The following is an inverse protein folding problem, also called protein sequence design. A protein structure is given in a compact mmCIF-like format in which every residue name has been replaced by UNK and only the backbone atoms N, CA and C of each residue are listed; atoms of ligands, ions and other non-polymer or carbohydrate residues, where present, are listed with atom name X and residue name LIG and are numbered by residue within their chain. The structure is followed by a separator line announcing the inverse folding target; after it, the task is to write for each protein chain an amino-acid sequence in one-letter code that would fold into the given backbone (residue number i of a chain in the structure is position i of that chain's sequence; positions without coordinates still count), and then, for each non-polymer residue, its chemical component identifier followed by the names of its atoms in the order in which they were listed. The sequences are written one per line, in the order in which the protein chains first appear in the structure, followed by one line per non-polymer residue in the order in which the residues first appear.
data_IF_216594741376
#
_entry.id   IF_216594741376
#
_cell.length_a   1.000
_cell.length_b   1.000
_cell.length_c   1.000
_cell.angle_alpha   90.00
_cell.angle_beta   90.00
_cell.angle_gamma   90.00
#
_symmetry.space_group_name_H-M   'P 1'
#
loop_
_entity.id
_entity.type
_entity.pdbx_description
1 polymer ?
#
# COMPACT_ATOMS: atom_id res chain seq x y z
N UNK A 1 -26.47 6.03 -18.78
CA UNK A 1 -26.67 4.82 -18.00
C UNK A 1 -24.98 5.20 -17.21
N UNK A 2 -25.02 5.67 -16.30
CA UNK A 2 -23.76 5.73 -15.36
C UNK A 2 -23.12 4.87 -15.04
N UNK A 3 -22.20 3.98 -15.25
CA UNK A 3 -21.66 2.63 -14.99
C UNK A 3 -21.16 3.20 -13.26
N UNK A 4 -21.66 2.86 -12.52
CA UNK A 4 -20.64 3.41 -11.09
C UNK A 4 -19.97 2.27 -11.19
N UNK A 5 -18.90 2.19 -11.26
CA UNK A 5 -17.35 1.32 -11.42
C UNK A 5 -17.55 1.13 -9.61
N UNK A 6 -17.83 -0.05 -9.26
CA UNK A 6 -17.89 -0.40 -8.26
C UNK A 6 -16.46 -0.99 -7.60
N UNK A 7 -16.42 -0.17 -6.66
CA UNK A 7 -14.56 0.04 -6.39
C UNK A 7 -14.49 -1.20 -4.98
N UNK A 8 -13.74 -2.12 -5.09
CA UNK A 8 -13.76 -2.84 -4.26
C UNK A 8 -13.06 -2.17 -3.08
N UNK A 9 -13.43 -2.39 -1.53
CA UNK A 9 -12.36 -1.96 -0.69
C UNK A 9 -11.43 -3.21 -0.11
N UNK A 10 -10.16 -2.86 0.05
CA UNK A 10 -9.53 -3.49 0.67
C UNK A 10 -8.84 -2.49 1.92
N UNK A 11 -8.86 -3.38 3.04
CA UNK A 11 -8.32 -2.67 4.39
C UNK A 11 -6.60 -3.44 4.34
N UNK A 12 -5.77 -2.86 4.94
CA UNK A 12 -4.66 -2.49 5.08
C UNK A 12 -4.11 -3.00 6.68
N UNK A 13 -4.08 -3.83 7.72
CA UNK A 13 -4.30 -4.10 9.01
C UNK A 13 -2.39 -3.57 9.19
N UNK A 14 -1.60 -2.90 9.95
CA UNK A 14 -0.77 -2.58 10.41
C UNK A 14 -0.39 -3.12 11.84
N UNK A 15 0.62 -3.84 11.80
CA UNK A 15 0.86 -4.51 13.30
C UNK A 15 2.40 -4.06 13.42
N UNK A 16 2.53 -3.62 14.89
CA UNK A 16 4.19 -3.33 14.95
C UNK A 16 4.87 -4.64 16.01
N UNK A 17 5.67 -4.81 15.42
CA UNK A 17 6.85 -6.10 16.52
C UNK A 17 8.17 -5.04 16.53
N UNK A 18 7.93 -4.79 18.28
CA UNK A 18 9.03 -4.13 18.66
C UNK A 18 8.89 -3.07 18.74
N UNK A 19 10.01 -2.05 19.33
CA UNK A 19 9.93 -0.69 19.63
C UNK A 19 10.63 0.50 18.88
N UNK A 20 10.61 -0.08 17.89
CA UNK A 20 10.91 1.08 16.44
C UNK A 20 10.78 2.65 16.30
N UNK A 21 11.17 3.46 16.39
CA UNK A 21 10.80 4.65 16.00
C UNK A 21 10.77 4.90 14.27
N UNK A 22 11.20 4.05 13.89
CA UNK A 22 11.75 4.01 12.22
C UNK A 22 10.67 4.59 11.48
N UNK A 23 10.62 5.08 10.59
CA UNK A 23 9.81 5.74 9.64
C UNK A 23 9.24 4.56 8.63
N UNK A 24 8.30 4.64 8.23
CA UNK A 24 7.74 3.20 6.98
C UNK A 24 7.01 3.61 6.10
N UNK A 25 7.43 3.72 5.08
CA UNK A 25 6.96 3.46 3.44
C UNK A 25 6.09 2.20 2.92
N UNK A 26 4.88 2.60 2.84
CA UNK A 26 4.40 1.52 1.97
C UNK A 26 3.99 1.72 0.71
N UNK A 27 3.66 0.48 -0.09
CA UNK A 27 3.80 0.37 -1.33
C UNK A 27 2.50 -0.57 -1.48
N UNK A 28 1.10 0.14 -2.16
CA UNK A 28 0.08 0.08 -2.27
C UNK A 28 0.05 -0.94 -3.85
N UNK A 29 -0.62 -1.91 -4.23
CA UNK A 29 -0.58 -1.94 -6.16
C UNK A 29 -1.66 -2.97 -6.05
N UNK A 30 -2.43 -2.52 -7.01
CA UNK A 30 -3.75 -3.31 -7.26
C UNK A 30 -3.81 -3.09 -8.45
N UNK A 31 -4.31 -4.27 -9.67
CA UNK A 31 -4.67 -4.40 -11.43
C UNK A 31 -6.43 -3.50 -11.49
N UNK A 32 -6.95 -4.04 -10.41
CA UNK A 32 -8.36 -3.06 -10.15
C UNK A 32 -8.47 -1.97 -9.69
N UNK A 33 -9.38 -1.06 -9.66
CA UNK A 33 -9.55 -0.02 -8.79
C UNK A 33 -9.94 -0.57 -7.93
N UNK A 34 -9.09 -0.28 -6.77
CA UNK A 34 -8.87 -0.38 -5.21
C UNK A 34 -9.77 1.20 -4.36
N UNK A 35 -10.57 0.96 -3.33
CA UNK A 35 -10.37 2.01 -2.54
C UNK A 35 -9.22 1.27 -1.26
N UNK A 36 -8.03 1.19 -0.88
CA UNK A 36 -7.82 0.87 0.18
C UNK A 36 -7.64 1.87 1.47
N UNK A 37 -7.94 0.89 2.76
CA UNK A 37 -8.08 1.60 3.92
C UNK A 37 -7.02 1.13 4.79
N UNK A 38 -5.96 2.06 5.03
CA UNK A 38 -5.12 1.75 5.86
C UNK A 38 -5.07 1.88 6.90
N UNK A 39 -5.33 0.88 8.11
CA UNK A 39 -5.26 1.35 9.54
C UNK A 39 -3.93 1.08 9.95
N UNK A 40 -3.67 2.10 10.88
CA UNK A 40 -2.04 2.70 11.16
C UNK A 40 -2.41 2.67 12.44
N UNK A 41 -1.89 2.09 13.65
CA UNK A 41 -1.70 2.33 14.96
C UNK A 41 -0.98 2.74 15.68
N UNK A 42 -1.25 3.37 17.03
CA UNK A 42 -0.73 4.16 17.66
C UNK A 42 1.03 4.16 17.43
N UNK A 43 1.97 5.23 17.41
CA UNK A 43 3.19 5.07 17.59
C UNK A 43 3.80 3.72 16.53
N UNK A 44 3.24 3.82 15.56
CA UNK A 44 3.63 3.59 13.80
C UNK A 44 3.59 4.48 12.86
N UNK A 45 5.08 4.90 12.00
CA UNK A 45 4.83 6.60 11.51
C UNK A 45 4.96 6.03 10.15
N UNK A 46 3.87 6.01 9.68
CA UNK A 46 3.58 5.66 8.50
C UNK A 46 4.14 7.38 7.40
N UNK A 47 5.46 7.82 7.11
CA UNK A 47 5.24 8.63 6.37
C UNK A 47 4.70 8.99 5.14
N UNK A 48 4.94 8.06 4.11
CA UNK A 48 4.49 7.94 2.82
C UNK A 48 3.78 6.93 2.63
N UNK A 49 2.85 6.63 1.16
CA UNK A 49 2.16 5.87 0.98
C UNK A 49 2.01 5.86 -0.61
N UNK A 50 2.69 5.10 -1.38
CA UNK A 50 3.03 4.88 -3.03
C UNK A 50 1.49 4.16 -3.53
N UNK A 51 0.94 4.65 -4.24
CA UNK A 51 -0.20 3.70 -4.67
C UNK A 51 0.34 3.22 -6.08
N UNK A 52 0.67 2.08 -6.33
CA UNK A 52 0.99 1.26 -7.97
C UNK A 52 -0.07 1.00 -8.18
N UNK A 53 -1.11 1.61 -9.56
CA UNK A 53 -2.29 1.45 -10.21
C UNK A 53 -2.18 1.75 -11.79
N UNK A 54 -2.78 0.84 -12.55
CA UNK A 54 -2.83 1.12 -13.75
C UNK A 54 -4.17 2.02 -13.91
N UNK A 55 -5.50 1.87 -12.61
CA UNK A 55 -6.25 2.47 -12.49
C UNK A 55 -6.23 3.89 -11.86
N UNK A 56 -7.06 4.87 -12.59
CA UNK A 56 -6.89 5.93 -12.04
C UNK A 56 -7.96 6.63 -10.65
N UNK A 57 -8.79 5.26 -10.47
CA UNK A 57 -9.93 5.60 -9.36
C UNK A 57 -9.64 4.94 -8.37
N UNK A 58 -8.31 3.91 -8.22
CA UNK A 58 -7.81 3.70 -6.97
C UNK A 58 -7.35 4.92 -6.04
N UNK A 59 -7.68 4.83 -4.59
CA UNK A 59 -8.29 5.46 -3.70
C UNK A 59 -7.49 5.20 -2.46
N UNK A 60 -6.99 5.78 -1.23
CA UNK A 60 -6.42 5.39 -0.39
C UNK A 60 -7.23 6.57 1.21
N UNK A 61 -7.82 5.56 1.55
CA UNK A 61 -8.39 6.09 3.02
C UNK A 61 -7.39 5.79 4.19
N UNK A 62 -6.49 7.18 4.57
CA UNK A 62 -5.66 6.86 6.39
C UNK A 62 -7.05 6.38 6.79
N UNK A 63 -7.07 5.51 7.84
CA UNK A 63 -8.01 4.99 8.95
C UNK A 63 -6.55 5.54 10.65
N UNK A 64 -6.99 6.10 11.22
CA UNK A 64 -5.76 6.34 12.66
C UNK A 64 -7.17 6.21 13.74
N UNK A 65 -6.42 5.14 14.86
CA UNK A 65 -6.70 5.00 16.24
C UNK A 65 -6.22 5.77 17.38
N UNK A 66 -6.85 7.22 17.37
CA UNK A 66 -5.91 7.89 19.10
C UNK A 66 -5.30 9.42 18.64
N UNK A 67 -5.96 10.05 19.51
CA UNK A 67 -5.28 11.29 20.04
C UNK A 67 -4.99 12.50 19.28
N UNK A 68 -5.53 13.42 19.92
CA UNK A 68 -5.76 15.36 18.90
C UNK A 68 -3.82 15.94 18.54
N UNK A 69 -3.08 15.51 18.73
CA UNK A 69 -1.81 15.65 18.12
C UNK A 69 -1.52 14.98 17.21
N UNK A 70 -2.13 15.75 16.02
CA UNK A 70 -2.15 14.53 14.80
C UNK A 70 -0.63 14.60 14.27
N UNK A 71 0.23 13.87 13.80
CA UNK A 71 0.65 13.16 12.62
C UNK A 71 0.36 13.86 11.69
N UNK A 72 0.58 15.00 10.82
CA UNK A 72 0.57 15.29 9.40
C UNK A 72 0.65 13.81 8.66
N UNK A 73 -0.94 14.19 7.63
CA UNK A 73 -1.57 12.87 7.02
C UNK A 73 0.05 12.38 6.27
N UNK A 74 0.09 10.74 5.83
CA UNK A 74 1.14 10.58 4.46
C UNK A 74 0.78 11.21 3.40
N UNK A 75 2.07 11.52 3.04
CA UNK A 75 2.47 11.92 1.73
C UNK A 75 1.71 10.69 0.82
N UNK A 76 0.56 10.38 0.07
CA UNK A 76 0.17 10.18 -0.86
C UNK A 76 1.03 10.29 -2.15
N UNK A 77 1.73 9.15 -2.80
CA UNK A 77 2.22 9.42 -4.31
C UNK A 77 1.29 8.85 -5.13
N UNK A 78 0.89 8.39 -6.29
CA UNK A 78 0.66 7.82 -7.23
C UNK A 78 1.02 7.84 -8.32
N UNK A 79 1.56 6.17 -8.48
CA UNK A 79 2.62 5.65 -9.70
C UNK A 79 1.64 5.07 -10.50
N UNK A 80 1.79 5.13 -12.06
CA UNK A 80 0.97 4.41 -13.19
C UNK A 80 1.40 3.48 -13.31
N UNK A 81 2.74 3.44 -13.46
CA UNK A 81 3.64 1.40 -13.62
C UNK A 81 4.81 1.71 -12.54
N UNK A 82 5.70 0.68 -12.60
CA UNK A 82 4.67 -0.77 -12.73
C UNK A 82 4.21 -1.33 -11.74
N UNK A 83 3.04 -2.38 -12.29
CA UNK A 83 1.97 -2.52 -11.21
C UNK A 83 2.45 -3.72 -11.09
N UNK A 84 2.62 -4.58 -9.71
CA UNK A 84 2.53 -6.05 -9.75
C UNK A 84 1.59 -7.23 -9.54
N UNK A 85 2.12 -8.51 -9.71
CA UNK A 85 1.01 -9.31 -9.83
C UNK A 85 0.18 -10.35 -10.55
N UNK A 86 0.01 -10.47 -11.62
CA UNK A 86 -0.71 -10.92 -13.06
C UNK A 86 0.15 -12.18 -13.19
N UNK A 87 -0.56 -12.53 -14.82
CA UNK A 87 0.13 -13.55 -15.63
C UNK A 87 1.77 -12.97 -16.33
N UNK A 88 2.76 -13.11 -15.95
CA UNK A 88 3.76 -13.08 -16.49
C UNK A 88 3.91 -13.26 -18.31
N UNK A 89 3.24 -14.74 -18.27
CA UNK A 89 3.32 -14.78 -19.70
C UNK A 89 2.71 -14.05 -20.34
N UNK A 90 1.29 -13.26 -20.32
CA UNK A 90 0.41 -12.14 -21.06
C UNK A 90 1.30 -10.91 -21.21
N UNK A 91 2.17 -10.70 -19.94
CA UNK A 91 2.86 -9.27 -19.50
C UNK A 91 2.26 -8.16 -18.47
N UNK A 92 0.98 -8.97 -18.36
CA UNK A 92 0.31 -7.99 -16.77
C UNK A 92 0.44 -8.13 -15.71
N UNK A 93 1.48 -8.13 -15.07
CA UNK A 93 2.07 -8.33 -14.03
C UNK A 93 3.20 -8.95 -13.53
N UNK A 94 4.42 -7.93 -13.37
CA UNK A 94 5.78 -8.16 -12.96
C UNK A 94 5.84 -8.20 -11.44
N UNK A 95 5.72 -8.91 -10.57
CA UNK A 95 6.06 -8.40 -8.96
C UNK A 95 7.43 -7.80 -8.54
N UNK A 96 8.40 -8.47 -9.62
CA UNK A 96 9.88 -8.53 -9.70
C UNK A 96 9.95 -6.90 -9.96
N UNK A 97 9.62 -6.62 -11.10
CA UNK A 97 9.49 -5.05 -11.41
C UNK A 97 8.96 -4.17 -10.66
N UNK A 98 7.47 -4.41 -10.00
CA UNK A 98 7.45 -3.77 -9.21
C UNK A 98 7.84 -3.58 -7.95
N UNK A 99 8.90 -4.62 -7.36
CA UNK A 99 9.50 -4.74 -5.95
C UNK A 99 10.63 -3.55 -6.32
N UNK A 100 11.70 -3.90 -7.91
CA UNK A 100 12.62 -2.87 -8.18
C UNK A 100 12.18 -1.75 -8.05
N UNK A 101 10.98 -1.62 -8.50
CA UNK A 101 10.59 0.28 -8.86
C UNK A 101 10.22 1.01 -7.03
N UNK A 102 9.90 -0.12 -6.49
CA UNK A 102 9.15 0.10 -4.99
C UNK A 102 10.86 0.52 -4.02
N UNK A 103 11.93 0.08 -4.76
CA UNK A 103 12.71 0.22 -4.32
C UNK A 103 13.83 1.49 -4.62
N UNK A 104 13.50 2.02 -6.42
CA UNK A 104 14.18 2.92 -6.70
C UNK A 104 13.30 4.29 -6.25
N UNK A 105 11.95 4.23 -6.14
CA UNK A 105 11.34 5.22 -6.05
C UNK A 105 11.49 5.50 -4.62
N UNK A 106 11.67 4.83 -3.53
CA UNK A 106 12.05 5.25 -2.25
C UNK A 106 13.55 5.25 -1.63
N UNK A 107 14.56 4.63 -2.61
CA UNK A 107 15.23 4.79 -2.10
C UNK A 107 16.17 3.95 -0.93
N UNK A 108 15.06 2.74 -0.70
CA UNK A 108 15.19 1.92 0.42
C UNK A 108 14.90 0.57 -0.11
N UNK A 109 15.25 -0.32 0.59
CA UNK A 109 15.31 -1.81 0.57
C UNK A 109 13.84 -2.22 0.89
N UNK A 110 12.73 -2.88 0.43
CA UNK A 110 11.82 -3.27 0.76
C UNK A 110 11.80 -4.68 1.90
N UNK A 111 11.43 -4.42 3.18
CA UNK A 111 11.87 -5.71 4.41
C UNK A 111 10.39 -6.27 4.85
N UNK A 112 8.75 -5.89 3.91
CA UNK A 112 8.31 -7.09 4.21
C UNK A 112 7.47 -6.84 2.78
N UNK A 113 6.76 -7.75 2.52
CA UNK A 113 5.86 -8.35 1.40
C UNK A 113 4.78 -8.88 1.51
N UNK A 114 3.31 -8.87 1.13
CA UNK A 114 2.38 -10.15 1.07
C UNK A 114 1.64 -9.58 -0.05
N UNK A 115 0.93 -10.33 -0.70
CA UNK A 115 0.28 -10.23 -2.03
C UNK A 115 -1.26 -11.33 -1.81
N UNK A 116 -2.21 -11.16 -2.92
CA UNK A 116 -3.10 -12.28 -3.11
C UNK A 116 -3.64 -11.60 -4.43
N UNK A 117 -4.42 -13.12 -5.42
CA UNK A 117 -5.13 -12.22 -5.97
C UNK A 117 -6.36 -12.24 -5.91
N UNK A 118 -7.27 -12.82 -4.72
CA UNK A 118 -8.51 -12.22 -4.17
C UNK A 118 -8.39 -11.92 -2.57
N UNK A 119 -8.82 -10.83 -1.69
CA UNK A 119 -8.23 -10.82 -0.05
C UNK A 119 -9.57 -9.40 -0.15
N UNK A 120 -9.72 -9.49 1.28
CA UNK A 120 -10.63 -7.91 1.42
C UNK A 120 -9.53 -7.08 2.80
N UNK A 121 -8.91 -8.35 3.30
CA UNK A 121 -7.84 -7.63 3.88
C UNK A 121 -6.75 -8.42 4.19
N UNK A 122 -5.56 -7.12 4.54
CA UNK A 122 -4.02 -7.92 4.59
C UNK A 122 -3.76 -7.56 6.00
N UNK A 123 -2.63 -7.89 6.79
CA UNK A 123 -2.32 -8.34 8.04
C UNK A 123 -0.70 -7.95 7.87
N UNK A 124 -0.24 -6.57 7.90
CA UNK A 124 1.39 -5.81 7.78
C UNK A 124 1.54 -5.99 8.81
N UNK A 125 2.99 -6.77 9.35
CA UNK A 125 3.84 -6.87 10.25
C UNK A 125 4.49 -5.42 9.88
N UNK A 126 5.11 -4.69 10.49
CA UNK A 126 6.42 -3.14 10.68
C UNK A 126 7.23 -3.56 12.02
N UNK A 127 8.44 -3.37 11.42
CA UNK A 127 9.64 -3.41 12.72
C UNK A 127 10.16 -4.49 13.03
N UNK A 128 10.33 -5.35 11.66
CA UNK A 128 11.33 -6.49 12.01
C UNK A 128 12.87 -5.92 11.36
N UNK A 129 13.47 -5.72 12.47
CA UNK A 129 14.72 -5.40 12.44
C UNK A 129 15.72 -5.17 13.86
#
# INVERSE_FOLDING_TARGET
MQNSVEMRGITVNITREGNSSKQVVLALSSFEAVQWTVDVPAGVNVSEILLFSPNIYSTVVPARHGSADSPKLPLVAIFRQPYGYGIDSEGYGSTPALLESVEEETQTKITSFTGSSVVDRFELTVGLM
#
